data_IF_745888693654
#
_entry.id   IF_745888693654
#
_cell.length_a   1.000
_cell.length_b   1.000
_cell.length_c   1.000
_cell.angle_alpha   90.00
_cell.angle_beta   90.00
_cell.angle_gamma   90.00
#
_symmetry.space_group_name_H-M   'P 1'
#
loop_
_entity.id
_entity.type
_entity.pdbx_description
1 polymer ?
#
# COMPACT_ATOMS: atom_id res chain seq x y z
N UNK A 1 5.13 -11.63 14.83
CA UNK A 1 4.59 -11.38 12.74
C UNK A 1 3.25 -10.30 13.04
N UNK A 2 3.15 -9.29 12.41
CA UNK A 2 2.29 -8.33 12.23
C UNK A 2 1.26 -9.44 10.83
N UNK A 3 0.02 -9.20 12.06
CA UNK A 3 -1.14 -10.14 11.03
C UNK A 3 -1.81 -9.49 10.18
N UNK A 4 -1.36 -9.89 8.87
CA UNK A 4 -1.89 -9.94 7.55
C UNK A 4 -2.74 -10.76 7.00
N UNK A 5 -4.23 -10.51 7.00
CA UNK A 5 -5.24 -11.94 6.34
C UNK A 5 -4.49 -12.04 5.45
N UNK A 6 -5.08 -13.30 5.42
CA UNK A 6 -5.01 -14.29 4.33
C UNK A 6 -5.73 -13.83 2.61
N UNK A 7 -5.49 -14.07 1.50
CA UNK A 7 -5.96 -13.45 0.64
C UNK A 7 -5.84 -11.98 0.50
N UNK A 8 -4.94 -11.31 1.35
CA UNK A 8 -4.77 -9.77 1.20
C UNK A 8 -4.32 -8.77 -0.19
N UNK A 9 -5.56 -8.21 -0.90
CA UNK A 9 -5.03 -7.35 -1.61
C UNK A 9 -3.86 -6.10 -1.20
N UNK A 10 -3.12 -5.84 -2.12
CA UNK A 10 -2.52 -4.71 -1.75
C UNK A 10 -3.12 -3.67 -2.76
N UNK A 11 -3.80 -2.33 -2.22
CA UNK A 11 -4.05 -1.04 -2.69
C UNK A 11 -3.29 0.42 -2.61
N UNK A 12 -2.69 0.50 -3.20
CA UNK A 12 -1.65 1.88 -3.49
C UNK A 12 -2.45 2.81 -3.93
N UNK A 13 -3.22 4.17 -3.22
CA UNK A 13 -3.35 5.08 -3.70
C UNK A 13 -2.57 5.98 -4.30
N UNK A 14 -3.01 6.18 -5.78
CA UNK A 14 -2.25 7.37 -6.27
C UNK A 14 -2.63 8.63 -5.99
N UNK A 15 -1.62 9.76 -6.55
CA UNK A 15 -1.58 11.18 -5.90
C UNK A 15 -1.14 11.11 -4.39
N UNK A 16 -2.08 12.11 -3.83
CA UNK A 16 -1.22 12.75 -2.71
C UNK A 16 -2.23 12.38 -1.60
N UNK A 17 -1.59 12.17 -0.15
CA UNK A 17 -3.14 11.90 0.81
C UNK A 17 -2.01 13.09 2.41
N UNK A 18 -3.33 13.43 2.79
CA UNK A 18 -2.82 14.13 4.04
C UNK A 18 -2.72 13.49 5.30
N UNK A 19 -1.33 13.08 5.37
CA UNK A 19 -0.69 12.30 6.53
C UNK A 19 -1.20 12.95 8.37
N UNK A 20 -2.20 13.82 8.43
CA UNK A 20 -2.45 14.14 9.19
C UNK A 20 -3.79 12.98 9.96
N UNK A 21 -4.60 12.33 8.63
CA UNK A 21 -5.53 11.33 8.87
C UNK A 21 -5.26 10.44 9.16
N UNK A 22 -5.94 10.12 10.74
CA UNK A 22 -5.97 8.58 11.29
C UNK A 22 -6.26 7.76 10.77
N UNK A 23 -6.62 6.33 10.84
CA UNK A 23 -7.39 5.31 10.58
C UNK A 23 -8.61 5.48 9.75
N UNK A 24 -9.69 6.05 11.07
CA UNK A 24 -11.31 5.74 10.20
C UNK A 24 -11.17 6.81 8.59
N UNK A 25 -9.97 8.28 8.95
CA UNK A 25 -10.59 9.18 7.85
C UNK A 25 -9.56 8.64 6.22
N UNK A 26 -8.66 7.51 6.70
CA UNK A 26 -8.42 6.83 5.81
C UNK A 26 -8.53 5.87 5.51
N UNK A 27 -9.57 5.16 5.75
CA UNK A 27 -10.54 3.95 5.78
C UNK A 27 -12.08 4.96 4.79
N UNK A 28 -12.69 6.18 5.22
CA UNK A 28 -13.52 6.85 4.27
C UNK A 28 -12.75 7.05 3.00
N UNK A 29 -11.65 7.60 2.90
CA UNK A 29 -11.03 7.92 1.42
C UNK A 29 -10.32 6.44 0.96
N UNK A 30 -10.32 5.10 1.15
CA UNK A 30 -10.40 4.03 0.56
C UNK A 30 -11.60 3.41 -0.08
N UNK A 31 -12.45 3.83 0.42
CA UNK A 31 -14.37 4.27 0.23
C UNK A 31 -14.44 4.76 -0.77
N UNK A 32 -13.88 6.12 -0.77
CA UNK A 32 -14.68 7.27 -1.23
C UNK A 32 -13.92 7.35 -2.50
N UNK A 33 -12.90 7.22 -2.29
CA UNK A 33 -11.84 7.55 -3.41
C UNK A 33 -11.37 6.55 -4.14
N UNK A 34 -10.99 5.17 -3.65
CA UNK A 34 -10.55 3.47 -4.12
C UNK A 34 -11.69 2.94 -4.50
N UNK A 35 -12.85 3.08 -4.14
CA UNK A 35 -14.03 2.11 -3.96
C UNK A 35 -13.86 0.85 -3.74
N UNK A 36 -13.52 0.89 -2.59
CA UNK A 36 -13.12 -0.44 -1.65
C UNK A 36 -13.36 -0.37 -0.68
N UNK A 37 -14.08 -1.94 -0.06
CA UNK A 37 -14.42 -1.40 1.07
C UNK A 37 -13.04 -1.54 1.99
N UNK A 38 -13.33 -0.73 3.33
CA UNK A 38 -12.49 -0.77 4.13
C UNK A 38 -11.60 -2.11 4.86
N UNK A 39 -12.76 -2.54 5.38
CA UNK A 39 -12.87 -3.47 6.32
C UNK A 39 -12.86 -5.01 6.14
N UNK A 40 -12.70 -5.20 4.48
CA UNK A 40 -12.43 -6.51 3.73
C UNK A 40 -11.04 -6.92 3.81
N UNK A 41 -10.59 -6.80 4.82
CA UNK A 41 -9.21 -7.37 5.17
C UNK A 41 -8.25 -7.24 4.00
N UNK A 42 -8.76 -6.36 3.15
CA UNK A 42 -6.88 -5.66 2.46
C UNK A 42 -6.50 -4.11 2.73
N UNK A 43 -5.10 -4.47 2.34
CA UNK A 43 -4.39 -3.62 2.64
C UNK A 43 -4.43 -2.30 1.85
N UNK A 44 -4.13 -1.05 2.46
CA UNK A 44 -4.37 0.44 1.56
C UNK A 44 -3.14 1.12 1.82
N UNK A 45 -2.21 1.32 1.29
CA UNK A 45 -1.07 2.27 1.12
C UNK A 45 -1.27 3.53 0.45
N UNK A 46 -1.05 4.65 1.44
CA UNK A 46 -1.03 5.66 1.36
C UNK A 46 0.34 6.89 1.59
N UNK A 47 0.80 7.98 0.55
CA UNK A 47 1.89 8.30 0.78
C UNK A 47 1.42 10.19 1.00
N UNK A 48 2.30 10.66 1.55
CA UNK A 48 2.41 11.95 1.79
C UNK A 48 3.56 12.83 0.65
N UNK A 49 2.51 13.93 0.76
CA UNK A 49 2.86 15.21 -0.18
C UNK A 49 4.78 15.27 -0.53
N UNK A 50 5.22 15.26 0.78
CA UNK A 50 6.78 15.22 1.00
C UNK A 50 7.44 13.85 0.51
N UNK A 51 6.72 12.37 0.80
CA UNK A 51 7.08 11.22 -0.22
C UNK A 51 8.32 10.72 0.82
N UNK A 52 8.37 11.28 1.71
CA UNK A 52 9.23 10.50 2.71
C UNK A 52 8.53 9.14 3.74
N UNK A 53 7.35 9.69 3.77
CA UNK A 53 6.03 9.41 4.58
C UNK A 53 4.63 8.67 3.82
N UNK A 54 4.80 7.23 4.52
CA UNK A 54 3.83 6.18 4.11
C UNK A 54 3.16 5.65 5.15
N UNK A 55 1.57 5.53 5.25
CA UNK A 55 0.56 4.66 6.12
C UNK A 55 0.08 3.74 5.40
N UNK A 56 0.13 2.71 5.72
CA UNK A 56 -0.76 1.60 5.22
C UNK A 56 -1.93 1.42 6.17
N UNK A 57 -2.85 0.87 6.37
CA UNK A 57 -3.75 0.42 7.21
C UNK A 57 -4.64 -0.80 6.35
N UNK A 58 -5.30 -1.29 7.08
CA UNK A 58 -5.95 -2.73 7.30
C UNK A 58 -6.92 -3.04 8.12
N UNK A 59 -8.44 -3.83 8.24
CA UNK A 59 -8.86 -4.29 9.14
C UNK A 59 -8.72 -5.95 9.41
N UNK A 60 -8.66 -6.40 10.64
CA UNK A 60 -8.47 -7.28 10.99
C UNK A 60 -9.72 -8.67 11.51
N UNK A 61 -10.93 -8.09 11.17
CA UNK A 61 -12.62 -8.20 11.47
C UNK A 61 -12.67 -7.79 13.14
N UNK A 62 -11.72 -7.84 13.81
CA UNK A 62 -11.81 -7.53 15.05
C UNK A 62 -11.64 -5.56 15.16
N UNK A 63 -10.52 -5.31 14.52
CA UNK A 63 -9.92 -3.89 15.04
C UNK A 63 -8.81 -3.75 13.85
N UNK A 64 -9.33 -2.17 13.87
CA UNK A 64 -8.17 -1.14 12.78
C UNK A 64 -6.66 -1.14 13.10
N UNK A 65 -6.25 -1.34 12.67
CA UNK A 65 -4.65 -1.35 12.48
C UNK A 65 -4.31 0.07 11.06
N UNK A 66 -2.84 0.18 11.57
CA UNK A 66 -2.15 1.13 11.00
C UNK A 66 -0.66 1.15 11.38
N UNK A 67 0.15 0.99 10.26
CA UNK A 67 1.46 1.11 10.00
C UNK A 67 2.02 2.20 9.87
N UNK A 68 3.16 2.82 9.81
CA UNK A 68 3.34 3.84 9.43
C UNK A 68 5.17 3.95 9.02
N UNK A 69 5.64 4.36 8.03
CA UNK A 69 6.99 4.04 7.66
C UNK A 69 7.54 5.80 7.34
N UNK A 70 8.56 6.03 7.39
CA UNK A 70 9.39 7.62 6.94
C UNK A 70 10.63 6.89 6.91
N UNK A 71 10.68 7.04 5.34
CA UNK A 71 12.55 7.47 4.49
C UNK A 71 13.30 8.53 5.58
N UNK A 72 14.37 8.37 6.48
CA UNK A 72 14.90 8.86 6.40
C UNK A 72 15.96 9.94 5.55
N UNK A 73 15.95 9.03 4.13
CA UNK A 73 16.92 9.86 3.68
C UNK A 73 15.98 9.55 2.09
N UNK A 74 15.73 10.31 1.00
CA UNK A 74 14.57 9.63 -0.01
C UNK A 74 13.26 10.27 -0.23
N UNK A 75 12.93 9.43 -1.12
CA UNK A 75 11.40 9.55 -1.19
C UNK A 75 11.09 8.43 -1.54
N UNK A 76 9.59 7.47 -1.28
CA UNK A 76 8.90 6.64 -2.04
C UNK A 76 8.82 6.95 -3.42
N UNK A 77 8.96 5.75 -4.48
CA UNK A 77 8.34 5.58 -5.88
C UNK A 77 7.11 5.46 -5.71
N UNK A 78 6.21 6.64 -6.51
CA UNK A 78 5.18 6.52 -6.23
C UNK A 78 4.63 6.72 -7.51
N UNK A 79 3.35 6.25 -7.94
CA UNK A 79 2.36 6.48 -9.43
C UNK A 79 2.68 7.97 -10.01
N UNK A 80 2.17 8.10 -10.78
CA UNK A 80 2.60 9.95 -11.36
C UNK A 80 0.85 10.27 -11.75
N UNK A 81 0.08 8.87 -11.64
CA UNK A 81 -1.36 9.65 -11.66
C UNK A 81 -1.70 10.65 -10.66
N UNK A 82 -2.73 11.18 -10.55
CA UNK A 82 -3.24 12.87 -9.80
C UNK A 82 -4.22 11.37 -8.64
N UNK A 83 -5.04 10.84 -9.13
CA UNK A 83 -5.99 9.92 -8.64
C UNK A 83 -6.05 8.81 -9.45
N UNK A 84 -7.14 7.92 -8.12
CA UNK A 84 -6.45 6.40 -8.84
C UNK A 84 -6.63 5.53 -7.72
N UNK A 85 -6.24 4.40 -8.13
CA UNK A 85 -5.29 2.71 -7.79
C UNK A 85 -4.74 2.27 -8.00
N UNK A 86 -3.62 1.51 -7.59
CA UNK A 86 -2.73 0.50 -8.47
C UNK A 86 -2.68 -0.79 -7.44
N UNK A 87 -3.18 -2.06 -7.93
CA UNK A 87 -2.96 -3.02 -7.19
C UNK A 87 -1.25 -3.55 -7.50
N UNK A 88 -0.68 -3.68 -5.50
CA UNK A 88 0.39 -4.26 -5.86
C UNK A 88 0.58 -5.50 -5.46
N UNK A 89 1.31 -6.34 -5.56
CA UNK A 89 1.53 -7.66 -5.18
C UNK A 89 2.91 -7.78 -3.99
N UNK A 90 2.44 -8.82 -3.01
CA UNK A 90 3.14 -8.49 -1.43
C UNK A 90 4.69 -8.49 -2.02
N UNK A 91 5.24 -8.92 -2.57
CA UNK A 91 6.64 -8.57 -3.01
C UNK A 91 6.96 -6.90 -3.33
N UNK A 92 6.33 -6.45 -4.28
CA UNK A 92 5.99 -4.84 -4.96
C UNK A 92 6.01 -4.48 -3.25
N UNK A 93 4.92 -4.42 -2.15
CA UNK A 93 4.68 -3.55 -0.80
C UNK A 93 5.96 -3.98 -0.50
N UNK A 94 6.75 -5.14 -0.34
CA UNK A 94 8.27 -5.00 0.68
C UNK A 94 9.09 -4.04 0.02
N UNK A 95 9.20 -4.30 -1.52
CA UNK A 95 9.72 -2.93 -2.01
C UNK A 95 9.41 -2.03 -1.99
N UNK A 96 8.29 -1.35 -2.16
CA UNK A 96 8.41 -0.05 -2.13
C UNK A 96 8.53 0.14 -0.09
N UNK A 97 8.22 -0.35 0.57
CA UNK A 97 8.24 -0.31 2.03
C UNK A 97 10.46 -0.30 2.07
N UNK A 98 11.01 -1.14 1.74
CA UNK A 98 12.34 -1.10 1.49
C UNK A 98 12.87 0.17 0.75
N UNK A 99 11.71 1.28 -0.07
CA UNK A 99 12.26 2.43 -0.92
C UNK A 99 13.32 1.92 -2.14
N UNK A 100 12.60 0.38 -2.80
CA UNK A 100 13.17 0.23 -3.83
C UNK A 100 11.96 0.49 -4.78
N UNK A 101 12.17 1.00 -5.84
CA UNK A 101 11.17 1.03 -7.25
C UNK A 101 10.83 -0.18 -7.45
N UNK A 102 9.30 -0.27 -6.75
CA UNK A 102 8.55 -1.91 -7.44
C UNK A 102 7.99 -1.78 -8.33
N UNK A 103 8.01 -1.05 -9.44
CA UNK A 103 7.03 -0.42 -10.80
C UNK A 103 7.31 -1.44 -11.83
N UNK A 104 8.58 -2.01 -12.00
CA UNK A 104 9.17 -3.17 -12.73
C UNK A 104 9.86 -3.70 -12.11
N UNK A 105 9.39 -4.70 -11.46
CA UNK A 105 10.11 -5.97 -10.84
C UNK A 105 10.71 -7.06 -11.67
N UNK A 106 12.09 -7.09 -11.91
CA UNK A 106 12.80 -8.20 -13.07
C UNK A 106 12.55 -9.57 -12.15
N UNK A 107 11.58 -10.59 -12.84
CA UNK A 107 11.87 -11.86 -12.19
C UNK A 107 12.95 -12.83 -12.87
N UNK A 108 14.24 -13.01 -12.00
CA UNK A 108 15.07 -13.90 -12.58
C UNK A 108 14.79 -15.27 -13.55
N UNK A 109 13.65 -15.77 -13.33
CA UNK A 109 13.85 -17.12 -13.30
C UNK A 109 11.99 -17.32 -12.97
N UNK A 110 11.50 -18.41 -13.95
CA UNK A 110 9.80 -19.11 -13.68
C UNK A 110 10.21 -20.45 -14.09
N UNK A 111 9.50 -21.47 -14.05
CA UNK A 111 9.66 -22.60 -14.30
C UNK A 111 8.31 -22.58 -15.68
N UNK A 112 8.65 -23.18 -17.01
CA UNK A 112 7.47 -22.91 -17.82
C UNK A 112 6.50 -24.22 -17.68
N UNK A 113 7.12 -25.84 -17.06
CA UNK A 113 6.38 -26.74 -17.21
C UNK A 113 6.93 -27.52 -15.96
N UNK A 114 6.04 -28.04 -15.56
CA UNK A 114 6.31 -29.04 -14.28
C UNK A 114 6.92 -30.26 -15.26
N UNK A 115 8.13 -30.26 -14.91
CA UNK A 115 9.03 -30.85 -15.78
C UNK A 115 9.16 -31.11 -17.45
#
# INVERSE_FOLDING_TARGET
MIPVPANTRVWLAAGVTDMRKGFAALAAQAEAVLKQDPFAGHLFVFRGRRGDLVKVIWWDEQGAWMFMKRLEKGRFVWPSAKEGKVALTPAQLSMLLEGIDWRAPERTWRPLAAG
#
